data_IF_833598923052
#
_entry.id   IF_833598923052
#
_cell.length_a   1.000
_cell.length_b   1.000
_cell.length_c   1.000
_cell.angle_alpha   90.00
_cell.angle_beta   90.00
_cell.angle_gamma   90.00
#
_symmetry.space_group_name_H-M   'P 1'
#
loop_
_entity.id
_entity.type
_entity.pdbx_description
1 polymer ?
#
# COMPACT_ATOMS: atom_id res chain seq x y z
N UNK A 1 4.71 28.86 1.42
CA UNK A 1 4.20 28.92 0.83
C UNK A 1 2.72 27.93 0.87
N UNK A 2 1.68 28.17 1.76
CA UNK A 2 0.56 27.58 2.24
C UNK A 2 -0.70 27.81 1.63
N UNK A 3 -1.24 26.45 1.16
CA UNK A 3 -2.62 26.17 0.40
C UNK A 3 -3.05 25.25 1.43
N UNK A 4 -3.95 26.09 2.16
CA UNK A 4 -4.99 25.45 2.77
C UNK A 4 -6.66 25.30 1.82
N UNK A 5 -6.51 24.09 1.76
CA UNK A 5 -7.99 23.71 1.45
C UNK A 5 -9.24 23.67 2.80
N UNK A 6 -10.10 24.33 2.83
CA UNK A 6 -11.07 24.26 3.70
C UNK A 6 -12.53 23.43 3.14
N UNK A 7 -12.48 22.30 3.97
CA UNK A 7 -13.51 21.16 3.27
C UNK A 7 -14.18 20.22 4.05
N UNK A 8 -14.91 20.46 5.30
CA UNK A 8 -16.00 19.38 5.64
C UNK A 8 -15.40 18.34 5.76
N UNK A 9 -15.30 17.47 7.27
CA UNK A 9 -14.87 16.40 7.55
C UNK A 9 -14.02 16.55 8.20
N UNK A 10 -14.30 16.20 10.07
CA UNK A 10 -12.97 16.80 10.71
C UNK A 10 -11.84 15.66 10.57
N UNK A 11 -11.02 15.59 10.42
CA UNK A 11 -9.62 14.86 10.11
C UNK A 11 -8.82 15.04 11.75
N UNK A 12 -8.93 14.66 12.33
CA UNK A 12 -7.95 14.80 13.39
C UNK A 12 -6.42 15.02 13.13
N UNK A 13 -6.56 15.76 12.47
CA UNK A 13 -4.28 15.80 12.18
C UNK A 13 -3.67 16.09 13.70
N UNK A 14 -3.04 14.39 14.05
CA UNK A 14 -2.40 15.00 14.94
C UNK A 14 -0.79 15.08 14.60
N UNK A 15 -0.54 16.32 14.42
CA UNK A 15 0.75 16.57 14.71
C UNK A 15 1.69 16.26 15.96
N UNK A 16 2.53 15.65 16.03
CA UNK A 16 3.29 15.33 16.92
C UNK A 16 5.25 15.88 16.49
N UNK A 17 5.58 16.51 17.83
CA UNK A 17 6.40 17.18 17.78
C UNK A 17 7.79 16.97 16.80
N UNK A 18 7.77 15.68 16.41
CA UNK A 18 8.99 16.03 14.77
C UNK A 18 7.95 16.15 13.84
N UNK A 19 8.11 17.47 12.90
CA UNK A 19 8.10 17.78 11.73
C UNK A 19 7.93 16.90 10.28
N UNK A 20 8.59 15.65 10.57
CA UNK A 20 9.09 15.22 9.78
C UNK A 20 7.45 13.77 9.91
N UNK A 21 6.80 13.62 10.74
CA UNK A 21 5.98 12.33 10.66
C UNK A 21 4.52 13.03 10.75
N UNK A 22 3.22 12.62 10.25
CA UNK A 22 2.28 13.14 10.09
C UNK A 22 1.70 11.91 10.24
N UNK A 23 0.50 11.98 11.26
CA UNK A 23 -0.62 10.48 11.61
C UNK A 23 -2.17 11.62 11.20
N UNK A 24 -2.77 10.36 10.83
CA UNK A 24 -4.36 10.88 10.26
C UNK A 24 -4.73 9.44 10.42
N UNK A 25 -6.28 9.14 11.63
CA UNK A 25 -7.02 8.74 11.93
C UNK A 25 -8.34 9.10 11.67
N UNK A 26 -9.11 8.61 10.79
CA UNK A 26 -10.42 9.07 10.17
C UNK A 26 -11.22 7.56 9.97
N UNK A 27 -12.21 7.35 10.14
CA UNK A 27 -13.61 5.67 9.53
C UNK A 27 -12.74 4.86 10.27
N UNK A 28 -11.56 4.47 10.83
CA UNK A 28 -11.28 3.47 11.39
C UNK A 28 -10.02 3.28 10.34
N UNK A 29 -9.56 3.84 9.38
CA UNK A 29 -8.24 3.83 8.54
C UNK A 29 -7.08 4.93 9.77
N UNK A 30 -6.17 4.26 9.51
CA UNK A 30 -4.97 5.02 10.36
C UNK A 30 -3.60 5.28 9.20
N UNK A 31 -3.49 6.04 8.93
CA UNK A 31 -2.18 6.38 7.85
C UNK A 31 -0.63 7.08 8.69
N UNK A 32 0.30 6.78 8.51
CA UNK A 32 1.22 7.70 8.88
C UNK A 32 2.09 7.42 8.07
N UNK A 33 3.01 8.74 7.74
CA UNK A 33 3.60 9.42 6.67
C UNK A 33 4.99 9.49 6.97
N UNK A 34 6.12 9.25 7.50
CA UNK A 34 7.69 9.56 8.04
C UNK A 34 7.99 10.08 6.34
N UNK A 35 8.75 11.26 6.45
CA UNK A 35 9.52 11.76 5.86
C UNK A 35 11.15 11.28 6.22
N UNK A 36 11.76 10.54 4.89
CA UNK A 36 12.97 10.17 5.68
C UNK A 36 14.16 11.09 4.89
N UNK A 37 13.96 11.88 3.93
CA UNK A 37 14.89 12.54 3.28
C UNK A 37 14.58 13.61 2.09
N UNK A 38 15.02 13.97 1.19
CA UNK A 38 14.28 14.55 -0.25
C UNK A 38 14.34 13.78 -0.80
N UNK A 39 13.08 13.29 -1.18
CA UNK A 39 11.97 12.48 -2.14
C UNK A 39 12.02 11.07 -1.64
N UNK A 40 12.11 10.79 -0.41
CA UNK A 40 12.03 9.58 0.39
C UNK A 40 10.55 9.73 1.58
N UNK A 41 9.73 8.18 1.45
CA UNK A 41 8.69 8.33 2.34
C UNK A 41 8.65 7.39 2.55
N UNK A 42 8.59 6.89 4.30
CA UNK A 42 8.01 5.57 4.93
C UNK A 42 6.27 6.00 4.88
N UNK A 43 5.43 5.13 4.44
CA UNK A 43 4.05 4.81 4.50
C UNK A 43 3.80 4.15 5.33
N UNK A 44 2.82 4.01 6.24
CA UNK A 44 2.25 2.88 7.56
C UNK A 44 0.58 3.22 7.23
N UNK A 45 -0.03 2.07 6.67
CA UNK A 45 -1.09 2.38 6.74
C UNK A 45 -2.32 1.06 7.36
N UNK A 46 -3.18 1.54 8.49
CA UNK A 46 -3.84 0.28 9.06
C UNK A 46 -5.41 0.49 8.79
N UNK A 47 -6.24 -0.79 8.18
CA UNK A 47 -7.73 -0.20 8.22
C UNK A 47 -8.66 -2.03 8.96
N UNK A 48 -9.31 -1.82 9.44
CA UNK A 48 -10.51 -2.93 9.81
C UNK A 48 -11.32 -3.57 8.71
N UNK A 49 -10.76 -5.08 8.12
CA UNK A 49 -12.32 -5.31 7.20
C UNK A 49 -13.09 -6.68 7.66
N UNK A 50 -14.27 -6.20 7.37
CA UNK A 50 -15.30 -7.21 7.79
C UNK A 50 -15.24 -8.44 6.85
N UNK A 51 -14.30 -9.24 6.62
CA UNK A 51 -13.96 -10.28 5.85
C UNK A 51 -12.75 -11.42 6.57
N UNK A 52 -13.08 -12.38 6.32
CA UNK A 52 -11.71 -13.34 6.69
C UNK A 52 -10.36 -13.53 6.45
N UNK A 53 -9.33 -13.65 7.17
CA UNK A 53 -7.94 -13.41 6.02
C UNK A 53 -7.55 -13.88 4.89
N UNK A 54 -8.44 -15.28 4.72
CA UNK A 54 -8.82 -15.96 3.33
C UNK A 54 -9.30 -15.33 2.38
N UNK A 55 -10.11 -14.69 2.67
CA UNK A 55 -10.87 -13.62 2.00
C UNK A 55 -9.80 -12.69 1.21
N UNK A 56 -9.51 -11.63 2.29
CA UNK A 56 -8.62 -10.62 1.63
C UNK A 56 -7.36 -11.21 1.29
N UNK A 57 -6.64 -12.51 1.71
CA UNK A 57 -5.52 -12.79 0.90
C UNK A 57 -5.76 -13.49 -0.50
N UNK A 58 -6.73 -14.25 -0.52
CA UNK A 58 -7.10 -14.12 -2.16
C UNK A 58 -7.44 -13.30 -3.14
N UNK A 59 -7.77 -11.90 -1.99
CA UNK A 59 -7.96 -10.92 -3.10
C UNK A 59 -6.48 -10.23 -3.38
N UNK A 60 -5.98 -9.68 -2.38
CA UNK A 60 -4.46 -9.50 -2.57
C UNK A 60 -3.61 -10.18 -3.01
N UNK A 61 -3.37 -11.31 -3.19
CA UNK A 61 -2.68 -12.48 -4.12
C UNK A 61 -3.17 -12.97 -4.91
N UNK A 62 -4.11 -12.36 -5.51
CA UNK A 62 -5.12 -12.50 -7.16
C UNK A 62 -4.36 -11.18 -8.01
N UNK A 63 -3.63 -11.25 -8.34
CA UNK A 63 -2.55 -9.74 -8.74
C UNK A 63 -2.89 -9.54 -9.86
N UNK A 64 -3.66 -10.28 -10.89
CA UNK A 64 -4.08 -10.33 -12.12
C UNK A 64 -5.58 -9.45 -12.10
N UNK A 65 -6.38 -9.55 -11.09
CA UNK A 65 -7.19 -8.42 -10.96
C UNK A 65 -7.07 -7.41 -9.69
N UNK A 66 -5.89 -7.02 -9.24
CA UNK A 66 -6.05 -5.73 -8.61
C UNK A 66 -6.03 -4.28 -9.23
N UNK A 67 -5.94 -4.75 -10.62
CA UNK A 67 -6.25 -3.12 -11.54
C UNK A 67 -7.51 -2.66 -11.38
N UNK A 68 -8.67 -4.31 -10.85
CA UNK A 68 -10.02 -3.46 -10.90
C UNK A 68 -10.19 -2.98 -9.50
N UNK A 69 -9.75 -3.42 -8.90
CA UNK A 69 -10.20 -2.52 -7.17
C UNK A 69 -8.97 -1.43 -6.88
N UNK A 70 -7.64 -1.70 -6.66
CA UNK A 70 -7.01 -0.92 -6.45
C UNK A 70 -6.91 1.04 -7.50
N UNK A 71 -7.35 1.76 -6.89
CA UNK A 71 -7.74 2.94 -7.24
C UNK A 71 -6.30 3.51 -7.40
N UNK A 72 -5.85 4.19 -9.00
CA UNK A 72 -4.96 4.45 -9.85
C UNK A 72 -4.29 3.08 -9.75
N UNK A 73 -4.12 2.07 -9.94
CA UNK A 73 -3.65 1.20 -10.30
C UNK A 73 -4.18 0.32 -11.68
N UNK A 74 -3.14 1.15 -12.60
CA UNK A 74 -3.96 0.74 -14.04
C UNK A 74 -3.30 -0.56 -15.19
N UNK A 75 -2.54 -0.83 -14.08
CA UNK A 75 -2.29 -2.31 -15.21
C UNK A 75 -1.52 -3.15 -13.79
N UNK A 76 -2.05 -4.80 -13.61
CA UNK A 76 -1.42 -5.72 -12.68
C UNK A 76 -1.14 -7.03 -13.58
N UNK A 77 -0.07 -7.29 -13.72
CA UNK A 77 0.01 -8.42 -14.65
C UNK A 77 1.15 -9.17 -14.36
N UNK A 78 0.88 -11.00 -13.81
CA UNK A 78 1.79 -11.63 -13.41
C UNK A 78 2.80 -11.73 -14.77
N UNK A 79 4.14 -11.51 -14.78
CA UNK A 79 5.42 -12.32 -15.02
C UNK A 79 5.72 -13.29 -15.19
N UNK A 80 6.00 -13.74 -13.54
CA UNK A 80 6.15 -15.18 -13.25
C UNK A 80 5.78 -15.52 -12.02
N UNK A 81 5.34 -16.70 -11.95
CA UNK A 81 4.23 -17.47 -10.47
C UNK A 81 5.20 -18.61 -9.86
N UNK A 82 5.34 -18.87 -9.04
CA UNK A 82 5.94 -19.92 -8.20
C UNK A 82 5.29 -19.91 -6.74
N UNK A 83 5.77 -21.38 -6.21
CA UNK A 83 5.30 -21.63 -4.85
C UNK A 83 5.59 -20.23 -4.23
N UNK A 84 4.85 -19.65 -3.32
CA UNK A 84 4.88 -18.75 -2.36
C UNK A 84 5.55 -17.32 -2.94
N UNK A 85 5.65 -17.45 -4.21
CA UNK A 85 6.51 -16.19 -5.03
C UNK A 85 5.46 -15.93 -6.29
N UNK A 86 5.27 -14.31 -6.67
CA UNK A 86 4.92 -13.71 -7.60
C UNK A 86 5.98 -12.68 -8.14
N UNK A 87 5.70 -12.73 -9.72
CA UNK A 87 6.98 -11.11 -10.10
C UNK A 87 5.42 -10.43 -11.09
N UNK A 88 5.22 -9.17 -9.94
CA UNK A 88 3.94 -8.69 -11.18
C UNK A 88 4.59 -7.35 -11.77
N UNK A 89 4.05 -7.65 -13.24
CA UNK A 89 4.40 -5.83 -13.68
C UNK A 89 3.35 -5.05 -13.79
N UNK A 90 3.52 -3.73 -12.74
CA UNK A 90 2.49 -2.84 -12.58
C UNK A 90 2.51 -1.56 -13.28
N UNK A 91 1.74 -0.64 -13.46
CA UNK A 91 1.55 0.73 -13.61
C UNK A 91 0.52 1.37 -13.02
N UNK A 92 0.92 2.31 -11.92
CA UNK A 92 0.30 3.13 -11.37
C UNK A 92 0.36 4.08 -12.20
N UNK A 93 -0.93 4.88 -12.10
CA UNK A 93 -1.47 6.12 -13.02
C UNK A 93 -2.18 7.14 -12.05
N UNK A 94 -1.94 8.58 -11.58
CA UNK A 94 -2.67 9.79 -10.85
C UNK A 94 -2.85 10.23 -11.30
N UNK A 95 -4.27 11.25 -11.75
CA UNK A 95 -4.27 12.19 -12.08
C UNK A 95 -3.48 13.60 -11.33
N UNK A 96 -2.92 14.53 -12.10
CA UNK A 96 -2.70 15.51 -11.06
C UNK A 96 -3.29 16.75 -11.71
N UNK A 97 -3.00 17.71 -11.12
CA UNK A 97 -3.60 19.05 -11.34
C UNK A 97 -3.30 19.78 -12.55
N UNK A 98 -4.48 20.16 -13.20
CA UNK A 98 -3.94 21.07 -14.50
C UNK A 98 -3.61 19.91 -15.48
N UNK A 99 -4.80 18.78 -15.62
CA UNK A 99 -4.77 17.83 -16.42
C UNK A 99 -3.79 17.01 -16.76
N UNK A 100 -2.21 16.97 -16.03
CA UNK A 100 -1.54 15.99 -15.97
C UNK A 100 -1.20 14.84 -15.56
N UNK A 101 -0.94 13.83 -16.18
CA UNK A 101 -1.39 12.51 -15.59
C UNK A 101 0.40 12.31 -15.53
N UNK A 102 0.53 11.39 -14.35
CA UNK A 102 1.65 10.58 -13.45
C UNK A 102 0.96 9.11 -13.75
N UNK A 103 2.48 8.83 -14.68
CA UNK A 103 2.18 7.33 -14.80
C UNK A 103 4.07 6.50 -14.01
N UNK A 104 3.45 5.63 -13.61
CA UNK A 104 4.54 5.16 -12.59
C UNK A 104 5.09 3.53 -12.97
N UNK A 105 5.41 2.98 -13.42
CA UNK A 105 5.79 1.96 -13.82
C UNK A 105 6.87 1.02 -12.63
N UNK A 106 6.71 -0.13 -12.41
CA UNK A 106 7.33 -1.27 -11.62
C UNK A 106 7.31 -2.92 -12.03
N UNK A 107 8.63 -3.38 -11.99
CA UNK A 107 8.28 -4.92 -11.84
C UNK A 107 8.58 -5.49 -10.46
N UNK A 108 7.78 -6.00 -9.52
CA UNK A 108 7.93 -6.25 -7.98
C UNK A 108 7.66 -7.81 -8.05
N UNK A 109 8.85 -7.81 -6.85
CA UNK A 109 8.90 -9.43 -6.79
C UNK A 109 8.13 -9.25 -4.83
N UNK A 110 7.09 -10.34 -5.42
CA UNK A 110 6.03 -10.29 -4.20
C UNK A 110 6.59 -11.72 -3.12
N UNK A 111 6.73 -11.72 -2.18
CA UNK A 111 7.04 -12.94 -1.39
C UNK A 111 5.45 -13.54 -0.37
N UNK A 112 5.09 -14.26 -0.59
CA UNK A 112 3.56 -14.63 0.02
C UNK A 112 4.15 -15.45 0.98
N UNK A 113 4.25 -15.19 2.67
CA UNK A 113 4.70 -16.03 3.67
C UNK A 113 3.64 -17.12 4.01
N UNK A 114 4.05 -17.72 4.67
CA UNK A 114 3.18 -18.61 5.42
C UNK A 114 2.02 -18.23 6.58
N UNK A 115 1.11 -19.10 6.62
CA UNK A 115 -0.04 -18.61 7.61
C UNK A 115 0.58 -18.96 8.99
N UNK A 116 0.88 -17.70 9.94
CA UNK A 116 1.15 -18.06 11.39
C UNK A 116 -0.10 -17.99 12.00
N UNK A 117 -0.38 -19.08 12.88
CA UNK A 117 -1.37 -19.44 14.01
C UNK A 117 -0.56 -18.93 15.81
N UNK A 118 -1.59 -17.75 16.14
CA UNK A 118 -1.46 -16.92 17.57
C UNK A 118 -2.06 -17.93 18.41
N UNK A 119 -1.87 -17.76 19.42
CA UNK A 119 -2.56 -18.16 20.61
C UNK A 119 -4.17 -16.75 20.52
N UNK A 120 -3.91 -16.22 20.23
CA UNK A 120 -4.72 -14.85 19.75
C UNK A 120 -5.46 -14.36 18.42
N UNK A 121 -5.36 -15.80 17.41
CA UNK A 121 -5.77 -15.73 15.90
C UNK A 121 -4.89 -15.88 14.98
N UNK A 122 -4.37 -15.48 14.25
CA UNK A 122 -3.28 -15.47 12.64
C UNK A 122 -3.20 -14.26 11.95
N UNK A 123 -1.96 -14.73 11.13
CA UNK A 123 -1.33 -13.42 10.57
C UNK A 123 -0.94 -14.68 9.42
N UNK A 124 -0.89 -13.39 8.25
CA UNK A 124 0.06 -13.42 6.68
C UNK A 124 0.69 -12.35 6.38
N UNK A 125 1.68 -12.70 5.73
CA UNK A 125 2.35 -11.25 5.47
C UNK A 125 3.16 -11.58 3.24
N UNK A 126 2.58 -10.59 2.68
CA UNK A 126 2.97 -10.30 1.66
C UNK A 126 4.25 -9.54 1.44
N UNK A 127 5.60 -9.70 1.24
CA UNK A 127 6.82 -8.68 1.26
C UNK A 127 6.49 -8.83 -0.09
N UNK A 128 7.02 -7.25 -0.68
CA UNK A 128 7.55 -6.79 -2.12
C UNK A 128 8.58 -6.00 -1.75
N UNK A 129 9.42 -6.32 -3.19
CA UNK A 129 10.56 -5.28 -3.30
C UNK A 129 10.50 -5.11 -5.00
N UNK A 130 10.49 -3.61 -5.50
CA UNK A 130 10.46 -3.49 -6.92
C UNK A 130 11.73 -3.81 -7.17
N UNK A 131 11.86 -4.50 -8.52
CA UNK A 131 13.45 -5.04 -9.13
C UNK A 131 13.83 -4.09 -10.27
N UNK A 132 12.50 -3.94 -11.04
CA UNK A 132 12.63 -2.61 -12.51
C UNK A 132 11.91 -1.52 -12.11
N UNK A 133 12.10 -0.23 -12.20
CA UNK A 133 10.91 0.45 -12.68
C UNK A 133 11.35 1.88 -12.23
N UNK A 134 10.41 2.88 -12.10
CA UNK A 134 10.71 4.22 -12.27
C UNK A 134 11.26 4.88 -10.78
N UNK A 135 10.85 4.11 -10.01
CA UNK A 135 11.27 4.65 -8.41
C UNK A 135 13.17 3.85 -8.20
N UNK A 136 13.83 4.69 -7.64
CA UNK A 136 14.87 4.29 -7.04
C UNK A 136 14.83 2.70 -6.08
N UNK A 137 13.66 2.83 -5.22
CA UNK A 137 13.45 2.11 -3.75
C UNK A 137 12.31 2.07 -3.41
N UNK A 138 11.25 0.88 -4.17
CA UNK A 138 9.98 0.75 -3.83
C UNK A 138 9.97 -0.50 -3.13
N UNK A 139 9.39 -0.43 -1.87
CA UNK A 139 9.70 -2.14 -1.27
C UNK A 139 8.95 -2.11 0.16
N UNK A 140 8.09 -2.88 0.82
CA UNK A 140 7.23 -2.87 1.93
C UNK A 140 6.63 -4.14 2.31
N UNK A 141 5.95 -4.65 2.90
CA UNK A 141 5.06 -5.36 3.49
C UNK A 141 3.35 -5.37 3.62
N UNK A 142 2.25 -6.29 2.87
CA UNK A 142 1.12 -6.19 3.56
C UNK A 142 1.20 -7.31 4.75
N UNK A 143 0.49 -6.67 5.52
CA UNK A 143 0.28 -7.62 6.96
C UNK A 143 -1.23 -7.86 7.06
N UNK A 144 -1.55 -8.91 6.76
CA UNK A 144 -3.34 -9.38 7.35
C UNK A 144 -3.12 -10.17 9.12
N UNK A 145 -3.61 -9.06 9.95
CA UNK A 145 -4.19 -10.39 10.99
C UNK A 145 -5.70 -10.08 11.48
N UNK A 146 -6.09 -11.68 11.53
CA UNK A 146 -7.13 -12.17 12.19
C UNK A 146 -7.19 -12.29 13.42
N UNK A 147 -8.24 -11.68 14.33
CA UNK A 147 -8.34 -11.48 15.68
C UNK A 147 -9.68 -12.71 16.38
#
# INVERSE_FOLDING_TARGET
MSLGYDGGGGAIITQTQDEKTQSVSEDGVFIEIKKLGANSRKIRAKIGIEASLDTVWNILTGYEKLADIIPGLAVSRVVEKKDKFARVYQIGQQNLPLGMKFNAKGVIDCYEKDLVILPSGKKREIQFNMVEGDFTRFEGSWLIEQF
#
